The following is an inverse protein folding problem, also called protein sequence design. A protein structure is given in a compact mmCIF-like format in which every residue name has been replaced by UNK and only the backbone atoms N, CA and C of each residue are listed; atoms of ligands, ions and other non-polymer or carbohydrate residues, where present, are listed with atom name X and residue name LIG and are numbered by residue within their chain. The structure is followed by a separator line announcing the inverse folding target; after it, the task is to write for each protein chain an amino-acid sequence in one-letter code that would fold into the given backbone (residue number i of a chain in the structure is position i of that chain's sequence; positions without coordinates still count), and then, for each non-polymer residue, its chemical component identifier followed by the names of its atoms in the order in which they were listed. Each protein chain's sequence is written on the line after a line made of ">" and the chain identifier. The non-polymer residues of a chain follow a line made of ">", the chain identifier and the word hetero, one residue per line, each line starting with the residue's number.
data_IF_250953474777
#
_entry.id   IF_250953474777
#
_cell.length_a   1.000
_cell.length_b   1.000
_cell.length_c   1.000
_cell.angle_alpha   90.00
_cell.angle_beta   90.00
_cell.angle_gamma   90.00
#
_symmetry.space_group_name_H-M   'P 1'
#
loop_
_entity.id
_entity.type
_entity.pdbx_description
1 polymer ?
#
# COMPACT_ATOMS: atom_id res chain seq x y z
N UNK A 1 6.74 17.19 -9.17
CA UNK A 1 5.40 17.15 -8.60
C UNK A 1 3.98 16.51 -8.77
N UNK A 2 3.54 15.84 -10.24
CA UNK A 2 2.81 15.21 -10.31
C UNK A 2 2.95 13.79 -9.99
N UNK A 3 4.35 13.15 -9.88
CA UNK A 3 4.51 12.07 -9.35
C UNK A 3 4.34 11.87 -8.11
N UNK A 4 4.75 12.60 -6.93
CA UNK A 4 4.73 12.32 -5.69
C UNK A 4 3.39 12.54 -5.36
N UNK A 5 2.85 13.51 -6.28
CA UNK A 5 1.19 13.61 -5.93
C UNK A 5 0.41 12.22 -5.90
N UNK A 6 0.67 11.33 -7.24
CA UNK A 6 -0.24 10.71 -7.31
C UNK A 6 0.49 8.94 -6.22
N UNK A 7 1.88 9.24 -6.19
CA UNK A 7 2.38 8.09 -4.74
C UNK A 7 1.63 8.66 -3.42
N UNK A 8 1.92 9.76 -2.72
CA UNK A 8 0.75 10.11 -1.72
C UNK A 8 -1.13 10.04 -1.72
N UNK A 9 -1.26 10.36 -3.06
CA UNK A 9 -2.34 10.11 -2.82
C UNK A 9 -3.20 8.58 -3.61
N UNK A 10 -2.48 7.76 -4.13
CA UNK A 10 -3.10 6.44 -4.05
C UNK A 10 -2.63 5.72 -2.49
N UNK A 11 -1.54 6.15 -2.31
CA UNK A 11 -1.48 5.98 -0.52
C UNK A 11 -2.74 6.33 0.61
N UNK A 12 -3.03 7.54 0.45
CA UNK A 12 -3.98 8.09 1.39
C UNK A 12 -5.27 7.68 0.73
N UNK A 13 -5.39 6.99 -0.22
CA UNK A 13 -6.79 6.67 -0.74
C UNK A 13 -6.44 4.71 -0.05
N UNK A 14 -5.67 3.95 -0.31
CA UNK A 14 -5.05 2.90 0.55
C UNK A 14 -5.71 3.45 2.12
N UNK A 15 -4.90 4.07 2.51
CA UNK A 15 -4.99 4.32 3.85
C UNK A 15 -6.58 4.62 4.63
N UNK A 16 -7.08 5.39 4.07
CA UNK A 16 -8.58 5.56 3.71
C UNK A 16 -9.52 4.57 4.03
N UNK A 17 -9.66 3.64 2.61
CA UNK A 17 -10.30 2.53 2.68
C UNK A 17 -9.78 1.84 3.77
N UNK A 18 -8.75 1.21 4.31
CA UNK A 18 -7.97 0.34 5.66
C UNK A 18 -9.32 0.65 6.28
N UNK A 19 -8.76 2.27 7.10
CA UNK A 19 -9.29 2.60 7.88
C UNK A 19 -10.63 2.85 8.22
N UNK A 20 -11.53 3.08 7.63
CA UNK A 20 -13.28 3.01 7.13
C UNK A 20 -13.48 0.90 7.01
N UNK A 21 -13.02 0.52 6.50
CA UNK A 21 -13.52 -0.98 6.25
C UNK A 21 -12.60 -1.77 7.70
N UNK A 22 -11.22 -1.46 8.10
CA UNK A 22 -10.99 -2.01 9.77
C UNK A 22 -11.46 -1.11 10.84
N UNK A 23 -12.32 0.03 10.72
CA UNK A 23 -13.30 0.45 11.15
C UNK A 23 -14.93 -0.40 11.85
N UNK A 24 -15.05 0.16 10.55
CA UNK A 24 -16.70 -0.89 10.02
C UNK A 24 -16.68 -2.38 10.83
N UNK A 25 -15.71 -2.85 10.10
CA UNK A 25 -15.99 -4.38 10.67
C UNK A 25 -15.51 -4.55 11.96
N UNK A 26 -14.63 -3.31 12.53
CA UNK A 26 -14.06 -3.89 14.05
C UNK A 26 -15.80 -3.55 14.71
N UNK A 27 -16.45 -2.58 14.54
CA UNK A 27 -17.75 -2.23 15.50
C UNK A 27 -18.82 -2.89 14.96
N UNK A 28 -19.06 -3.45 14.04
CA UNK A 28 -20.18 -4.09 13.55
C UNK A 28 -20.07 -5.46 13.40
N UNK A 29 -19.23 -6.19 13.49
CA UNK A 29 -18.48 -7.74 13.20
C UNK A 29 -17.59 -7.94 14.57
N UNK A 30 -16.71 -8.05 14.58
CA UNK A 30 -15.10 -8.53 15.54
C UNK A 30 -13.84 -8.10 15.50
N UNK A 31 -13.13 -8.45 16.16
CA UNK A 31 -11.96 -7.83 16.37
C UNK A 31 -11.28 -9.06 15.09
N UNK A 32 -11.63 -9.95 15.32
CA UNK A 32 -11.21 -11.20 14.39
C UNK A 32 -11.49 -11.07 12.30
N UNK A 33 -12.66 -10.51 12.79
CA UNK A 33 -13.35 -10.30 11.43
C UNK A 33 -12.76 -8.90 11.02
N UNK A 34 -12.24 -8.30 11.76
CA UNK A 34 -11.68 -6.86 11.13
C UNK A 34 -10.10 -7.32 10.57
N UNK A 35 -9.02 -8.03 10.92
CA UNK A 35 -8.24 -8.37 10.54
C UNK A 35 -8.39 -9.54 9.62
N UNK A 36 -9.51 -10.21 9.44
CA UNK A 36 -9.24 -10.62 8.28
C UNK A 36 -10.06 -10.22 7.09
N UNK A 37 -10.74 -9.39 6.68
CA UNK A 37 -11.04 -8.10 6.27
C UNK A 37 -10.00 -7.45 5.32
N UNK A 38 -9.30 -6.87 6.11
CA UNK A 38 -8.29 -6.00 5.73
C UNK A 38 -6.95 -7.10 5.75
N UNK A 39 -6.77 -8.04 6.12
CA UNK A 39 -5.49 -8.65 5.33
C UNK A 39 -5.75 -9.46 4.24
N UNK A 40 -7.54 -9.87 3.91
CA UNK A 40 -8.14 -9.94 2.34
C UNK A 40 -8.29 -9.03 1.58
N UNK A 41 -8.70 -7.86 1.95
CA UNK A 41 -9.00 -6.90 0.66
C UNK A 41 -7.96 -5.91 0.77
N UNK A 42 -7.04 -5.31 1.58
CA UNK A 42 -5.70 -4.75 1.53
C UNK A 42 -4.76 -5.47 0.19
N UNK A 43 -4.66 -6.36 0.15
CA UNK A 43 -3.82 -7.40 -1.13
C UNK A 43 -4.44 -6.83 -2.35
N UNK A 44 -5.63 -6.89 -2.84
CA UNK A 44 -5.95 -6.54 -3.82
C UNK A 44 -6.29 -5.46 -4.47
N UNK A 45 -6.66 -4.09 -3.23
CA UNK A 45 -6.71 -2.75 -3.54
C UNK A 45 -5.45 -1.83 -3.49
N UNK A 46 -4.61 -2.19 -2.60
CA UNK A 46 -2.59 -2.22 -3.08
C UNK A 46 -2.29 -2.52 -4.28
N UNK A 47 -2.89 -3.88 -4.96
CA UNK A 47 -2.48 -4.43 -6.23
C UNK A 47 -3.14 -3.52 -7.07
N UNK A 48 -4.25 -2.88 -6.78
CA UNK A 48 -4.72 -1.92 -7.95
C UNK A 48 -4.95 -0.78 -8.13
N UNK A 49 -4.43 -0.54 -6.92
CA UNK A 49 -3.73 1.18 -7.12
C UNK A 49 -2.48 1.14 -7.24
N UNK A 50 -1.33 0.31 -7.17
CA UNK A 50 0.32 0.20 -8.45
C UNK A 50 -0.38 0.06 -9.21
N UNK A 51 -0.98 -0.23 -9.67
CA UNK A 51 -1.56 -0.76 -10.90
C UNK A 51 -1.95 0.76 -11.42
N UNK A 52 -2.87 1.25 -11.54
CA UNK A 52 -3.64 2.62 -11.58
C UNK A 52 -2.25 3.49 -11.48
N UNK A 53 -1.09 3.34 -10.29
CA UNK A 53 -0.53 3.95 -10.39
C UNK A 53 0.83 4.27 -11.94
N UNK A 54 1.16 3.10 -12.40
CA UNK A 54 1.71 2.43 -12.88
C UNK A 54 0.70 3.22 -14.40
N UNK A 55 -0.46 3.09 -14.86
CA UNK A 55 -0.90 3.38 -15.48
C UNK A 55 -1.08 4.96 -16.02
N UNK A 56 -1.32 5.49 -14.82
CA UNK A 56 -1.56 7.04 -15.05
C UNK A 56 0.13 7.49 -15.17
N UNK A 57 0.88 7.12 -14.53
CA UNK A 57 2.04 7.51 -15.47
C UNK A 57 2.55 7.15 -16.63
N UNK A 58 2.09 6.55 -17.29
CA UNK A 58 2.39 5.51 -18.34
C UNK A 58 3.68 4.82 -18.34
N UNK A 59 4.22 4.42 -17.43
CA UNK A 59 5.58 3.81 -17.57
C UNK A 59 6.23 2.79 -18.13
N UNK A 60 6.89 3.13 -18.65
CA UNK A 60 7.50 1.97 -19.85
C UNK A 60 7.98 0.98 -18.85
N UNK A 61 7.87 -0.40 -19.94
CA UNK A 61 8.49 -1.62 -19.35
C UNK A 61 9.30 -1.92 -18.47
N UNK A 62 10.75 -1.28 -19.07
CA UNK A 62 11.71 -1.29 -18.12
C UNK A 62 11.41 -0.62 -16.93
N UNK A 63 11.12 0.77 -17.31
CA UNK A 63 11.22 1.15 -16.15
C UNK A 63 10.03 1.00 -14.74
N UNK A 64 9.18 -0.05 -14.92
CA UNK A 64 7.98 -0.27 -14.26
C UNK A 64 8.34 -1.16 -13.19
N UNK A 65 9.49 -1.75 -12.88
CA UNK A 65 9.96 -2.71 -11.22
C UNK A 65 10.78 -1.79 -10.68
N UNK A 66 11.49 -0.24 -11.29
CA UNK A 66 12.03 0.78 -10.10
C UNK A 66 10.72 1.53 -9.62
N UNK A 67 9.84 1.85 -10.45
CA UNK A 67 8.90 2.58 -9.93
C UNK A 67 8.13 2.32 -8.97
N UNK A 68 7.65 0.42 -9.44
CA UNK A 68 6.85 -0.14 -8.16
C UNK A 68 7.71 -0.35 -7.28
N UNK A 69 9.08 -0.32 -6.77
CA UNK A 69 9.37 -0.16 -5.87
C UNK A 69 10.02 0.79 -5.36
N UNK A 70 9.91 1.37 -5.70
CA UNK A 70 10.28 3.26 -5.40
C UNK A 70 8.75 3.76 -4.57
N UNK A 71 7.60 3.08 -5.27
CA UNK A 71 6.07 3.72 -4.49
C UNK A 71 5.87 2.54 -3.75
N UNK A 72 6.39 1.65 -3.84
CA UNK A 72 6.80 0.44 -2.19
C UNK A 72 7.47 1.21 -0.47
N UNK A 73 8.50 1.31 -1.38
CA UNK A 73 9.32 2.27 -0.30
C UNK A 73 8.67 3.86 0.14
N UNK A 74 8.34 4.74 -0.98
CA UNK A 74 7.52 5.60 0.08
C UNK A 74 6.31 5.01 0.62
N UNK A 75 5.12 4.41 0.12
CA UNK A 75 4.47 3.60 1.34
C UNK A 75 5.05 3.01 2.53
N UNK A 76 6.05 2.27 2.70
CA UNK A 76 6.32 1.62 3.56
C UNK A 76 6.51 2.97 4.48
N UNK A 77 7.50 4.12 4.08
CA UNK A 77 7.91 5.15 5.53
C UNK A 77 6.93 5.75 5.22
N UNK A 78 5.53 5.80 4.98
CA UNK A 78 4.43 6.50 4.91
C UNK A 78 3.60 6.36 6.09
N UNK A 79 3.73 4.91 5.56
CA UNK A 79 2.57 3.78 6.46
C UNK A 79 3.41 3.85 8.01
N UNK A 80 5.34 3.36 8.01
CA UNK A 80 5.67 3.77 9.22
C UNK A 80 5.49 4.81 10.48
N UNK A 81 5.49 6.01 9.57
CA UNK A 81 5.26 7.41 9.94
C UNK A 81 3.82 7.70 10.61
N UNK A 82 3.24 7.08 10.45
CA UNK A 82 1.59 7.23 10.85
C UNK A 82 1.62 6.45 11.89
N UNK A 83 1.89 4.75 11.99
CA UNK A 83 2.18 4.00 12.75
C UNK A 83 2.55 4.58 14.00
N UNK A 84 4.12 5.35 13.97
CA UNK A 84 4.80 5.93 14.79
C UNK A 84 4.07 7.01 15.30
N UNK A 85 3.49 8.06 14.66
CA UNK A 85 3.41 8.89 15.09
C UNK A 85 1.68 8.40 15.97
N UNK A 86 0.95 7.94 15.80
CA UNK A 86 -0.44 7.21 16.37
C UNK A 86 0.48 6.46 17.84
N UNK A 87 1.10 5.40 17.45
CA UNK A 87 1.88 4.90 18.91
C UNK A 87 2.59 5.59 19.41
N UNK A 88 3.19 6.64 19.94
CA UNK A 88 3.97 7.23 20.24
C UNK A 88 3.72 8.63 20.77
N UNK A 89 2.80 8.93 20.38
CA UNK A 89 2.09 10.66 20.14
C UNK A 89 0.74 10.25 20.76
N UNK A 90 -0.21 9.81 19.87
CA UNK A 90 -1.68 9.95 19.80
C UNK A 90 -1.94 9.37 20.47
N UNK A 91 -1.82 7.69 20.81
CA UNK A 91 -2.69 7.12 21.40
C UNK A 91 -2.06 7.61 23.05
N UNK A 92 -0.53 8.14 23.89
CA UNK A 92 -0.48 8.54 25.15
C UNK A 92 -0.94 9.86 24.99
N UNK A 93 -1.09 10.34 24.49
CA UNK A 93 -2.08 11.91 24.51
C UNK A 93 -3.18 11.28 24.92
N UNK A 94 -4.17 10.72 24.63
CA UNK A 94 -5.47 10.13 24.38
C UNK A 94 -5.63 9.34 26.00
N UNK A 95 -4.50 9.14 26.33
CA UNK A 95 -4.91 8.05 27.41
C UNK A 95 -3.89 9.13 28.94
N UNK A 96 -3.77 10.18 28.66
CA UNK A 96 -3.40 10.83 29.64
C UNK A 96 -1.62 10.12 30.25
N UNK A 97 -1.27 9.57 29.20
CA UNK A 97 -0.12 8.74 29.38
C UNK A 97 0.98 9.74 29.24
N UNK A 98 2.61 9.49 29.13
CA UNK A 98 3.94 9.78 28.74
C UNK A 98 3.87 9.08 27.56
N UNK A 99 4.68 9.80 26.58
CA UNK A 99 5.23 8.96 25.35
C UNK A 99 5.80 8.09 24.96
N UNK A 100 5.50 7.35 24.33
CA UNK A 100 5.87 5.86 24.29
C UNK A 100 6.78 5.40 23.07
N UNK A 101 8.21 5.58 23.80
CA UNK A 101 9.27 5.50 22.65
C UNK A 101 9.88 4.60 22.57
N UNK A 102 9.17 3.39 23.48
CA UNK A 102 9.18 2.08 22.69
C UNK A 102 9.29 1.18 21.51
N UNK A 103 8.40 1.86 20.90
CA UNK A 103 7.85 1.53 19.85
C UNK A 103 8.95 1.11 18.94
N UNK A 104 10.40 1.86 18.47
CA UNK A 104 11.20 1.48 18.10
C UNK A 104 11.59 0.61 18.14
N UNK A 105 11.72 0.11 19.54
CA UNK A 105 12.17 -1.45 20.39
C UNK A 105 11.34 -2.39 19.94
N UNK A 106 10.22 -2.42 20.43
CA UNK A 106 9.45 -3.68 20.19
C UNK A 106 8.17 -3.17 19.41
N UNK A 107 8.66 -3.56 18.01
CA UNK A 107 7.60 -3.54 16.93
C UNK A 107 6.63 -4.43 16.34
N UNK A 108 5.24 -4.32 16.20
CA UNK A 108 4.65 -5.37 16.53
C UNK A 108 4.52 -6.39 15.02
N UNK A 109 4.96 -7.39 14.89
CA UNK A 109 4.90 -8.64 13.70
C UNK A 109 4.36 -8.51 12.82
N UNK A 110 3.01 -7.28 13.19
CA UNK A 110 1.91 -7.23 12.32
C UNK A 110 2.00 -6.52 11.49
N UNK A 111 3.32 -4.97 11.66
CA UNK A 111 3.22 -4.23 11.01
C UNK A 111 4.55 -4.48 9.91
N UNK A 112 5.16 -5.89 9.69
CA UNK A 112 5.84 -6.47 9.22
C UNK A 112 5.28 -6.90 8.45
N UNK A 113 4.48 -7.56 8.55
CA UNK A 113 3.71 -8.11 7.82
C UNK A 113 2.93 -7.83 6.34
N UNK A 114 2.71 -6.55 7.28
CA UNK A 114 2.06 -5.09 6.04
C UNK A 114 3.16 -5.17 5.26
N UNK A 115 4.15 -4.75 5.97
CA UNK A 115 4.76 -4.30 4.40
C UNK A 115 5.60 -5.78 3.68
N UNK A 116 5.65 -7.03 3.87
CA UNK A 116 5.72 -8.07 3.44
C UNK A 116 4.41 -8.20 2.02
N UNK A 117 3.23 -8.12 2.79
CA UNK A 117 1.94 -8.45 1.83
C UNK A 117 1.98 -7.16 0.83
N UNK A 118 2.05 -5.97 0.95
CA UNK A 118 2.26 -4.59 0.56
C UNK A 118 3.28 -4.74 -0.78
N UNK A 119 4.11 -5.37 -0.28
CA UNK A 119 5.57 -5.86 -1.61
C UNK A 119 4.81 -7.15 -2.78
N UNK A 120 4.45 -7.90 -1.85
CA UNK A 120 4.03 -8.61 -2.74
C UNK A 120 2.72 -8.19 -3.72
N UNK A 121 1.94 -7.30 -3.36
CA UNK A 121 0.88 -6.88 -4.23
C UNK A 121 1.32 -5.67 -4.78
N UNK A 122 2.55 -5.27 -4.86
CA UNK A 122 3.54 -4.70 -5.99
C UNK A 122 4.01 -5.32 -7.27
N UNK A 123 4.12 -6.46 -6.80
CA UNK A 123 4.95 -7.64 -7.54
C UNK A 123 3.46 -8.06 -8.49
N UNK A 124 2.22 -7.99 -7.96
CA UNK A 124 0.86 -8.30 -8.39
C UNK A 124 0.40 -7.33 -9.51
N UNK A 125 0.30 -5.92 -8.66
CA UNK A 125 -0.26 -5.08 -9.58
C UNK A 125 1.01 -4.89 -11.01
N UNK A 126 2.15 -4.44 -10.64
CA UNK A 126 3.50 -4.76 -12.13
C UNK A 126 3.06 -5.55 -12.65
N UNK A 127 2.48 -7.02 -12.06
CA UNK A 127 2.38 -8.03 -13.19
C UNK A 127 1.07 -7.42 -14.33
N UNK A 128 -0.14 -7.31 -14.03
CA UNK A 128 -1.55 -7.19 -14.02
C UNK A 128 -1.18 -5.83 -15.01
N UNK A 129 -0.22 -4.68 -14.89
CA UNK A 129 0.56 -3.52 -15.33
C UNK A 129 1.17 -4.11 -17.08
N UNK A 130 2.01 -5.20 -16.74
CA UNK A 130 2.39 -5.54 -17.71
C UNK A 130 2.07 -6.79 -18.83
N UNK A 131 1.24 -7.38 -18.18
CA UNK A 131 0.15 -8.36 -19.30
C UNK A 131 -0.29 -7.36 -19.97
N UNK A 132 -1.29 -5.77 -19.45
CA UNK A 132 -1.81 -5.06 -20.33
C UNK A 132 -1.06 -4.45 -21.59
N UNK A 133 0.28 -3.91 -20.80
CA UNK A 133 1.35 -3.52 -22.25
C UNK A 133 1.24 -4.86 -23.36
N UNK A 134 1.23 -5.90 -22.77
CA UNK A 134 1.66 -7.32 -23.87
C UNK A 134 0.45 -7.07 -24.76
N UNK A 135 -0.74 -7.21 -24.22
CA UNK A 135 -2.24 -7.01 -24.79
C UNK A 135 -2.19 -5.74 -25.79
N UNK A 136 -1.93 -4.71 -25.79
CA UNK A 136 -1.81 -3.66 -26.38
C UNK A 136 -0.55 -3.56 -27.73
N UNK A 137 0.30 -4.43 -27.16
CA UNK A 137 1.47 -4.54 -28.36
C UNK A 137 1.04 -5.41 -29.00
N UNK A 138 0.17 -6.43 -29.31
CA UNK A 138 -0.42 -7.69 -29.87
C UNK A 138 -1.39 -6.68 -30.78
N UNK A 139 -2.64 -6.06 -29.91
CA UNK A 139 -3.50 -5.58 -31.14
C UNK A 139 -2.96 -4.33 -32.10
N UNK A 140 -1.47 -4.02 -31.43
CA UNK A 140 -1.04 -2.88 -32.53
C UNK A 140 -0.20 -3.43 -33.24
N UNK A 141 0.26 -5.22 -33.68
CA UNK A 141 0.82 -5.26 -34.55
C UNK A 141 2.12 -5.05 -34.19
N UNK A 142 2.75 -4.86 -32.87
CA UNK A 142 4.59 -4.38 -32.20
C UNK A 142 4.60 -6.00 -32.12
N UNK A 143 5.69 -6.64 -32.41
CA UNK A 143 6.14 -7.80 -31.69
C UNK A 143 7.15 -7.59 -30.08
N UNK A 144 6.28 -8.01 -29.30
CA UNK A 144 7.02 -7.70 -27.95
C UNK A 144 8.29 -8.46 -27.48
N UNK A 145 9.30 -7.26 -27.03
CA UNK A 145 10.37 -7.56 -27.40
C UNK A 145 10.49 -8.39 -25.81
N UNK A 146 10.86 -9.36 -25.88
CA UNK A 146 11.40 -10.10 -24.49
C UNK A 146 12.49 -9.48 -23.74
#
# INVERSE_FOLDING_TARGET
>A
MKRIMWMVGTFAAMYLIATIVGFATYFLLSVRAMWICVFTLMPIVSAGLIYAYLQRLKVSRDATFREASILVAVWIVLSFSLDAITYIVVIPMTSHRALNWTFFLDQSPWIWLSYAVLSLSAYAGRGAYLMRLDTKAVQSGRRVAR
#
